data_IF_485662133295
#
_entry.id   IF_485662133295
#
_cell.length_a   1.000
_cell.length_b   1.000
_cell.length_c   1.000
_cell.angle_alpha   90.00
_cell.angle_beta   90.00
_cell.angle_gamma   90.00
#
_symmetry.space_group_name_H-M   'P 1'
#
loop_
_entity.id
_entity.type
_entity.pdbx_description
1 polymer ?
#
# COMPACT_ATOMS: atom_id res chain seq x y z
N UNK A 1 2.58 20.72 25.08
CA UNK A 1 1.93 20.44 23.79
C UNK A 1 0.97 20.25 23.23
N UNK A 2 -0.01 20.76 22.36
CA UNK A 2 -1.17 19.93 22.35
C UNK A 2 -0.46 19.15 20.73
N UNK A 3 -1.08 18.13 20.81
CA UNK A 3 -0.33 17.18 19.59
C UNK A 3 -1.22 15.55 20.10
N UNK A 4 -1.51 14.60 19.10
CA UNK A 4 -2.63 13.72 18.82
C UNK A 4 -1.31 12.65 20.05
N UNK A 5 -2.29 11.76 20.69
CA UNK A 5 -2.21 11.17 21.62
C UNK A 5 -1.83 10.01 21.19
N UNK A 6 -0.63 9.44 20.65
CA UNK A 6 -0.11 7.83 20.56
C UNK A 6 -0.66 6.66 20.82
N UNK A 7 -1.41 7.10 22.25
CA UNK A 7 -2.17 5.81 22.73
C UNK A 7 -3.80 5.71 21.51
N UNK A 8 -3.86 6.65 20.99
CA UNK A 8 -4.96 6.37 20.09
C UNK A 8 -5.18 6.09 18.78
N UNK A 9 -3.59 5.66 18.41
CA UNK A 9 -3.35 5.26 17.17
C UNK A 9 -4.42 4.10 16.70
N UNK A 10 -4.52 3.24 18.02
CA UNK A 10 -4.26 1.99 17.82
C UNK A 10 -6.61 1.83 17.59
N UNK A 11 -6.85 2.49 18.70
CA UNK A 11 -7.91 2.85 18.82
C UNK A 11 -8.92 2.88 17.76
N UNK A 12 -8.00 4.28 17.20
CA UNK A 12 -8.19 4.82 15.87
C UNK A 12 -8.77 3.95 14.20
N UNK A 13 -7.69 2.27 14.56
CA UNK A 13 -7.35 2.06 13.36
C UNK A 13 -8.61 0.65 13.56
N UNK A 14 -8.54 0.44 15.30
CA UNK A 14 -9.67 -0.86 14.99
C UNK A 14 -10.90 -0.40 15.28
N UNK A 15 -11.25 1.30 15.36
CA UNK A 15 -12.51 1.52 15.14
C UNK A 15 -12.99 1.21 13.39
N UNK A 16 -11.76 1.84 12.73
CA UNK A 16 -12.22 2.02 11.26
C UNK A 16 -12.08 0.57 10.29
N UNK A 17 -11.79 -0.54 10.71
CA UNK A 17 -11.77 -1.63 10.46
C UNK A 17 -13.58 -2.14 11.19
N UNK A 18 -13.72 -2.29 12.09
CA UNK A 18 -14.81 -2.31 12.70
C UNK A 18 -16.03 -1.62 12.25
N UNK A 19 -16.07 -0.40 11.74
CA UNK A 19 -16.74 0.41 10.97
C UNK A 19 -17.30 -0.25 9.55
N UNK A 20 -16.12 -1.18 8.98
CA UNK A 20 -16.13 -1.83 7.77
C UNK A 20 -16.85 -2.94 7.73
N UNK A 21 -17.25 -3.87 9.30
CA UNK A 21 -17.47 -5.19 9.55
C UNK A 21 -16.73 -5.71 9.99
N UNK A 22 -15.29 -5.50 10.20
CA UNK A 22 -13.72 -6.77 10.15
C UNK A 22 -13.73 -6.18 12.38
N UNK A 23 -13.72 -7.36 12.49
CA UNK A 23 -13.74 -7.40 13.96
C UNK A 23 -12.98 -8.57 14.59
N UNK A 24 -11.53 -9.20 13.83
CA UNK A 24 -10.40 -10.08 14.06
C UNK A 24 -9.31 -9.31 14.78
N UNK A 25 -8.77 -9.98 15.05
CA UNK A 25 -7.26 -9.82 15.71
C UNK A 25 -6.85 -8.63 15.35
N UNK A 26 -6.15 -7.53 15.54
CA UNK A 26 -5.10 -6.73 15.08
C UNK A 26 -4.09 -6.59 15.09
N UNK A 27 -2.74 -7.00 14.25
CA UNK A 27 -1.69 -6.86 14.89
C UNK A 27 -0.63 -5.41 13.87
N UNK A 28 -0.32 -4.70 14.85
CA UNK A 28 0.13 -3.30 14.13
C UNK A 28 1.65 -3.27 14.61
N UNK A 29 2.50 -3.39 13.49
CA UNK A 29 4.12 -2.65 14.01
C UNK A 29 4.59 -1.28 12.78
N UNK A 30 4.47 -0.46 13.99
CA UNK A 30 5.10 0.77 13.65
C UNK A 30 7.00 1.01 13.32
N UNK A 31 6.96 1.07 12.23
CA UNK A 31 8.81 1.12 11.74
C UNK A 31 9.25 2.57 11.84
N UNK A 32 9.90 2.90 12.47
CA UNK A 32 11.06 3.98 12.10
C UNK A 32 12.09 4.18 12.54
N UNK A 33 12.88 5.29 12.37
CA UNK A 33 14.51 5.24 12.85
C UNK A 33 13.91 5.92 14.02
N UNK A 34 13.95 5.35 15.61
CA UNK A 34 13.49 4.84 16.60
C UNK A 34 14.44 6.02 17.42
N UNK A 35 15.98 6.65 16.96
CA UNK A 35 16.42 7.23 17.39
C UNK A 35 16.28 8.92 17.39
N UNK A 36 15.00 8.71 16.01
CA UNK A 36 14.68 10.04 15.82
C UNK A 36 12.90 10.75 16.88
N UNK A 37 12.81 9.32 16.88
CA UNK A 37 11.44 9.33 17.11
C UNK A 37 11.35 9.67 18.96
N UNK A 38 10.00 10.62 19.35
CA UNK A 38 10.35 11.16 20.83
C UNK A 38 10.36 9.97 21.75
N UNK A 39 10.53 9.31 23.11
CA UNK A 39 10.21 8.88 23.61
C UNK A 39 9.04 8.46 24.36
N UNK A 40 8.01 9.84 24.64
CA UNK A 40 6.73 10.12 24.98
C UNK A 40 6.13 9.52 23.63
N UNK A 41 6.26 9.17 22.28
CA UNK A 41 5.65 8.62 21.25
C UNK A 41 5.83 7.07 21.63
N UNK A 42 6.71 6.46 21.55
CA UNK A 42 7.03 5.36 22.07
C UNK A 42 6.90 4.28 22.57
N UNK A 43 6.20 5.06 23.97
CA UNK A 43 5.71 4.83 24.79
C UNK A 43 4.46 4.95 24.71
N UNK A 44 3.63 5.84 24.37
CA UNK A 44 2.44 5.94 24.04
C UNK A 44 1.98 4.90 23.26
N UNK A 45 2.12 4.37 21.86
CA UNK A 45 2.29 3.50 21.14
C UNK A 45 2.59 1.83 21.82
N UNK A 46 3.70 1.34 22.63
CA UNK A 46 4.13 0.55 23.04
C UNK A 46 3.00 0.01 24.04
N UNK A 47 2.70 0.77 25.06
CA UNK A 47 1.42 0.71 26.06
C UNK A 47 0.36 0.22 25.25
N UNK A 48 -0.28 0.39 24.12
CA UNK A 48 -1.27 -0.12 23.12
C UNK A 48 -1.30 -1.28 22.64
N UNK A 49 0.00 -1.95 23.19
CA UNK A 49 0.31 -3.02 22.24
C UNK A 49 1.05 -2.88 21.05
N UNK A 50 0.89 -1.48 20.32
CA UNK A 50 1.77 -1.92 18.86
C UNK A 50 3.15 -1.91 18.85
N UNK A 51 3.69 -2.87 18.34
CA UNK A 51 5.38 -3.41 18.11
C UNK A 51 5.75 -2.09 17.68
N UNK A 52 6.88 -1.56 18.23
CA UNK A 52 7.66 -0.34 17.81
C UNK A 52 8.81 -0.95 17.12
N UNK A 53 9.10 -1.04 16.04
CA UNK A 53 10.17 -1.06 15.02
C UNK A 53 11.29 -0.28 15.02
N UNK A 54 12.52 -0.47 15.07
CA UNK A 54 13.16 0.23 14.83
C UNK A 54 14.38 -0.23 13.37
N UNK A 55 14.25 1.12 12.49
CA UNK A 55 14.75 0.85 11.06
C UNK A 55 15.84 2.17 11.04
N UNK A 56 16.39 1.51 9.39
CA UNK A 56 17.54 3.26 9.48
C UNK A 56 16.16 3.31 8.03
N UNK A 57 15.83 4.46 8.36
CA UNK A 57 14.98 5.64 7.36
C UNK A 57 15.08 4.95 5.85
N UNK A 58 16.53 5.20 5.44
CA UNK A 58 16.29 4.08 4.16
C UNK A 58 16.31 2.90 3.93
N UNK A 59 15.73 1.98 4.82
CA UNK A 59 15.23 0.50 4.70
C UNK A 59 13.92 0.45 5.28
N UNK A 60 13.48 1.49 5.74
CA UNK A 60 12.31 1.26 6.69
C UNK A 60 11.26 0.07 5.44
N UNK A 61 11.06 0.71 4.31
CA UNK A 61 10.37 0.10 3.27
C UNK A 61 10.42 -1.19 2.98
N UNK A 62 11.74 -1.60 2.86
CA UNK A 62 12.24 -3.37 2.51
C UNK A 62 12.05 -3.79 4.07
N UNK A 63 12.00 -3.17 5.18
CA UNK A 63 11.53 -4.32 6.41
C UNK A 63 10.53 -4.25 6.43
N UNK A 64 9.21 -3.46 6.08
CA UNK A 64 8.07 -3.79 5.97
C UNK A 64 7.45 -4.70 4.43
N UNK A 65 8.36 -4.63 3.68
CA UNK A 65 8.11 -5.33 2.58
C UNK A 65 8.17 -7.33 3.06
N UNK A 66 9.36 -7.04 4.48
CA UNK A 66 10.10 -8.64 4.22
C UNK A 66 9.29 -9.18 5.50
N UNK A 67 8.79 -8.38 6.14
CA UNK A 67 7.59 -8.68 7.17
C UNK A 67 6.36 -9.19 6.81
N UNK A 68 6.18 -8.35 5.75
CA UNK A 68 4.84 -8.80 4.92
C UNK A 68 4.87 -10.05 4.20
N UNK A 69 6.13 -10.33 3.83
CA UNK A 69 6.36 -11.69 3.20
C UNK A 69 6.03 -12.72 4.34
N UNK A 70 6.82 -12.63 5.07
CA UNK A 70 6.89 -13.67 6.44
C UNK A 70 5.86 -13.97 6.83
N UNK A 71 4.73 -12.82 7.00
CA UNK A 71 3.35 -13.06 7.96
C UNK A 71 2.07 -13.82 7.21
N UNK A 72 2.60 -13.20 5.63
CA UNK A 72 1.35 -13.93 4.19
C UNK A 72 2.03 -15.46 4.19
N UNK A 73 3.34 -15.46 4.72
CA UNK A 73 3.39 -17.33 4.37
C UNK A 73 2.72 -18.37 5.26
N UNK A 74 2.33 -17.47 6.62
CA UNK A 74 1.50 -17.94 8.22
C UNK A 74 0.09 -18.10 7.99
N UNK A 75 0.10 -17.08 7.54
CA UNK A 75 -1.56 -16.56 7.29
C UNK A 75 -2.00 -16.55 5.89
N UNK A 76 -2.49 -17.66 5.60
CA UNK A 76 -3.18 -17.66 3.99
C UNK A 76 -4.18 -17.27 4.47
N UNK A 77 -5.40 -16.94 2.96
CA UNK A 77 -6.18 -16.44 3.14
C UNK A 77 -7.25 -17.35 3.26
N UNK A 78 -8.18 -16.69 4.33
CA UNK A 78 -8.76 -15.66 4.42
C UNK A 78 -8.10 -14.76 5.54
N UNK A 79 -7.43 -13.49 5.08
CA UNK A 79 -6.87 -12.85 5.81
C UNK A 79 -7.20 -11.04 5.44
N UNK A 80 -6.38 -10.35 6.13
CA UNK A 80 -6.85 -8.84 5.55
C UNK A 80 -5.30 -7.94 5.99
N UNK A 81 -4.84 -7.55 5.13
CA UNK A 81 -3.77 -6.58 5.36
C UNK A 81 -3.69 -5.19 5.26
N UNK A 82 -3.17 -4.26 5.73
CA UNK A 82 -3.18 -3.47 5.73
C UNK A 82 -1.47 -2.54 5.65
N UNK A 83 -1.49 -1.58 4.68
CA UNK A 83 0.13 -0.70 4.53
C UNK A 83 -0.30 0.65 4.74
N UNK A 84 0.39 1.45 5.65
CA UNK A 84 0.05 2.76 5.97
C UNK A 84 1.70 3.56 5.73
N UNK A 85 1.74 4.12 4.07
CA UNK A 85 2.85 4.89 3.63
C UNK A 85 2.25 5.33 2.25
N UNK A 86 2.96 6.02 1.99
CA UNK A 86 3.50 6.99 1.01
C UNK A 86 3.95 6.15 -0.33
N UNK A 87 4.86 5.15 0.26
CA UNK A 87 5.58 4.47 -1.15
C UNK A 87 4.95 3.16 -1.28
N UNK A 88 3.41 3.10 -1.14
CA UNK A 88 2.75 1.59 -1.21
C UNK A 88 2.57 1.74 -2.80
N UNK A 89 2.73 2.83 -3.71
CA UNK A 89 2.66 2.26 -5.24
C UNK A 89 3.99 2.25 -6.15
N UNK A 90 5.18 2.75 -5.11
CA UNK A 90 6.22 2.81 -5.55
C UNK A 90 6.63 1.37 -5.68
N UNK A 91 6.85 1.03 -4.36
CA UNK A 91 7.38 0.02 -3.52
C UNK A 91 6.68 -1.29 -3.93
N UNK A 92 5.17 -1.50 -3.44
CA UNK A 92 4.77 -2.65 -2.75
C UNK A 92 2.94 -2.69 -3.81
N UNK A 93 2.78 -1.90 -5.17
CA UNK A 93 1.66 -2.00 -5.73
C UNK A 93 1.95 -3.45 -6.60
N UNK A 94 3.25 -3.66 -7.26
CA UNK A 94 3.29 -4.67 -8.00
C UNK A 94 3.21 -5.97 -7.66
N UNK A 95 3.67 -6.31 -6.30
CA UNK A 95 3.89 -7.54 -5.47
C UNK A 95 2.37 -8.26 -5.03
N UNK A 96 1.67 -6.81 -4.80
CA UNK A 96 0.39 -6.55 -4.21
C UNK A 96 -0.87 -7.14 -5.15
N UNK A 97 -0.45 -6.24 -6.33
CA UNK A 97 -1.57 -6.45 -7.29
C UNK A 97 -1.83 -8.04 -8.11
N UNK A 98 -0.29 -8.24 -8.35
CA UNK A 98 0.08 -10.34 -8.11
C UNK A 98 -0.72 -11.06 -7.67
N UNK A 99 -0.44 -10.70 -6.04
CA UNK A 99 -0.79 -11.36 -5.16
C UNK A 99 -2.76 -11.74 -5.09
N UNK A 100 -3.13 -10.20 -5.75
CA UNK A 100 -5.03 -10.42 -5.39
C UNK A 100 -5.66 -10.96 -6.50
N UNK A 101 -4.72 -11.16 -8.02
CA UNK A 101 -4.81 -12.31 -9.19
C UNK A 101 -4.83 -13.58 -8.90
N UNK A 102 -4.05 -14.02 -7.51
CA UNK A 102 -3.42 -15.35 -7.05
C UNK A 102 -4.58 -15.61 -5.70
N UNK A 103 -4.84 -14.81 -5.04
CA UNK A 103 -5.16 -14.76 -3.60
C UNK A 103 -6.35 -13.60 -2.98
N UNK A 104 -7.17 -13.67 -2.16
CA UNK A 104 -8.44 -13.42 -1.83
C UNK A 104 -7.59 -12.54 -0.24
N UNK A 105 -6.44 -11.89 0.06
CA UNK A 105 -6.50 -10.90 1.08
C UNK A 105 -7.20 -9.61 0.30
N UNK A 106 -7.99 -9.00 1.75
CA UNK A 106 -8.65 -7.93 1.41
C UNK A 106 -7.60 -7.00 1.67
N UNK A 107 -7.22 -5.48 1.00
CA UNK A 107 -6.06 -5.19 1.69
C UNK A 107 -6.97 -3.44 1.59
N UNK A 108 -5.80 -3.01 2.59
CA UNK A 108 -7.00 -1.68 2.87
C UNK A 108 -5.07 -0.46 3.51
N UNK A 109 -5.43 0.79 2.57
CA UNK A 109 -4.28 1.41 2.65
C UNK A 109 -4.54 2.60 3.37
N UNK A 110 -3.57 3.51 3.82
CA UNK A 110 -3.53 5.17 4.90
C UNK A 110 -2.64 5.36 3.93
N UNK A 111 -2.71 6.68 3.53
CA UNK A 111 -1.33 7.89 3.68
C UNK A 111 -1.51 8.94 3.77
N UNK A 112 -0.78 9.72 3.71
CA UNK A 112 -0.24 11.18 4.15
C UNK A 112 -1.13 12.13 2.98
N UNK A 113 -0.55 11.59 1.63
CA UNK A 113 -1.20 12.08 0.39
C UNK A 113 -1.85 11.65 -0.59
N UNK A 114 -2.78 11.68 -1.51
CA UNK A 114 -3.36 11.48 -2.49
C UNK A 114 -2.20 10.84 -3.17
N UNK A 115 -2.75 9.98 -3.85
CA UNK A 115 -1.46 9.21 -5.00
C UNK A 115 -2.14 10.05 -5.55
N UNK A 116 -0.86 10.26 -6.71
CA UNK A 116 -0.49 11.27 -8.09
C UNK A 116 -1.23 10.74 -9.30
N UNK A 117 -1.21 9.04 -8.70
CA UNK A 117 -2.29 8.52 -9.79
C UNK A 117 -2.83 7.19 -9.42
N UNK A 118 -3.60 6.84 -10.60
CA UNK A 118 -4.30 5.66 -10.49
C UNK A 118 -4.03 4.76 -9.49
N UNK A 119 -4.12 4.14 -8.65
CA UNK A 119 -3.61 2.81 -7.77
C UNK A 119 -4.54 1.24 -8.68
N UNK A 120 -2.90 0.65 -9.12
CA UNK A 120 -3.74 -0.36 -9.72
C UNK A 120 -4.06 -1.70 -8.65
N UNK A 121 -4.06 -1.11 -7.97
CA UNK A 121 -4.36 -2.25 -5.94
C UNK A 121 -5.98 -1.91 -6.30
N UNK A 122 -6.68 -3.02 -5.69
CA UNK A 122 -8.08 -3.05 -5.88
C UNK A 122 -8.52 -3.41 -4.05
N UNK A 123 -8.85 -1.91 -3.69
CA UNK A 123 -8.76 -2.16 -2.10
C UNK A 123 -9.70 -2.02 -1.46
N UNK A 124 -10.26 -2.20 -0.45
CA UNK A 124 -11.68 -2.36 0.52
C UNK A 124 -11.81 -0.92 0.75
N UNK A 125 -11.11 -0.31 1.24
CA UNK A 125 -11.03 1.04 1.87
C UNK A 125 -9.48 1.48 1.64
N UNK A 126 -9.35 3.05 1.32
CA UNK A 126 -8.52 3.74 1.45
C UNK A 126 -8.40 4.97 2.46
N UNK A 127 -7.66 5.79 3.34
CA UNK A 127 -7.20 6.61 3.89
C UNK A 127 -6.68 7.49 3.67
N UNK A 128 -7.49 8.96 3.91
CA UNK A 128 -5.75 10.07 4.40
C UNK A 128 -5.42 9.76 5.74
N UNK A 129 -4.38 9.60 6.52
CA UNK A 129 -3.83 9.21 7.06
C UNK A 129 -4.42 9.83 8.44
N UNK A 130 -4.26 11.36 8.29
CA UNK A 130 -4.78 12.28 9.07
C UNK A 130 -6.13 12.01 9.36
N UNK A 131 -8.03 11.69 8.24
CA UNK A 131 -8.55 11.34 8.24
C UNK A 131 -8.86 9.81 8.94
N UNK A 132 -8.31 9.09 8.83
CA UNK A 132 -8.13 7.81 9.65
C UNK A 132 -7.90 7.91 11.17
N UNK A 133 -6.66 8.95 11.65
CA UNK A 133 -6.61 9.15 13.03
C UNK A 133 -7.85 10.47 13.71
N UNK A 134 -8.68 10.93 12.99
CA UNK A 134 -9.18 11.46 13.31
C UNK A 134 -11.15 10.88 13.42
N UNK A 135 -11.77 10.79 12.36
CA UNK A 135 -13.02 10.44 12.48
C UNK A 135 -12.95 9.00 11.38
N UNK A 136 -12.35 8.82 11.11
CA UNK A 136 -12.29 7.16 10.54
C UNK A 136 -12.79 7.40 9.65
N UNK A 137 -13.38 8.17 9.01
CA UNK A 137 -13.86 8.37 7.37
C UNK A 137 -12.52 8.24 6.42
N UNK A 138 -13.46 6.97 5.34
CA UNK A 138 -12.77 6.40 4.52
C UNK A 138 -12.64 7.72 3.41
N UNK A 139 -11.98 7.89 2.58
CA UNK A 139 -11.65 8.56 1.33
C UNK A 139 -12.78 8.32 0.58
N UNK A 140 -14.09 9.26 0.64
CA UNK A 140 -15.03 9.18 -0.10
C UNK A 140 -14.90 8.72 -1.77
N UNK A 141 -15.77 7.99 -2.01
CA UNK A 141 -15.79 7.86 -3.66
C UNK A 141 -16.05 9.30 -3.89
N UNK A 142 -15.29 10.06 -4.28
CA UNK A 142 -15.31 11.63 -4.90
C UNK A 142 -15.75 10.77 -6.22
N UNK A 143 -16.91 10.65 -7.11
CA UNK A 143 -17.40 10.23 -7.74
C UNK A 143 -15.73 10.36 -8.80
N UNK A 144 -15.58 9.57 -9.06
CA UNK A 144 -14.34 9.38 -10.32
C UNK A 144 -14.80 9.88 -11.23
N UNK A 145 -14.50 10.77 -11.79
CA UNK A 145 -14.82 11.75 -13.30
C UNK A 145 -13.76 10.94 -13.86
N UNK A 146 -14.18 9.84 -14.14
CA UNK A 146 -13.45 9.44 -15.29
C UNK A 146 -12.86 10.58 -16.62
N UNK A 147 -12.41 11.33 -15.69
CA UNK A 147 -11.81 12.41 -16.52
C UNK A 147 -11.32 11.15 -17.83
N UNK A 148 -11.57 11.39 -18.47
CA UNK A 148 -10.60 11.09 -19.96
C UNK A 148 -9.82 10.80 -19.57
N UNK A 149 -8.95 10.41 -19.10
CA UNK A 149 -7.54 9.79 -19.30
C UNK A 149 -6.91 9.94 -20.37
N UNK A 150 -6.79 10.07 -21.66
CA UNK A 150 -5.90 9.89 -22.75
C UNK A 150 -4.97 8.96 -22.69
N UNK A 151 -5.14 7.46 -22.77
CA UNK A 151 -4.26 6.79 -22.77
C UNK A 151 -2.89 7.05 -23.02
N UNK A 152 -2.00 7.22 -22.34
CA UNK A 152 -0.26 7.40 -22.46
C UNK A 152 0.45 6.43 -22.89
N UNK A 153 0.78 6.16 -24.25
CA UNK A 153 1.28 5.06 -24.57
C UNK A 153 2.84 5.47 -24.29
N UNK A 154 3.81 4.23 -23.87
CA UNK A 154 5.00 4.34 -24.04
C UNK A 154 6.07 2.84 -24.42
N UNK A 155 6.92 3.12 -25.07
CA UNK A 155 8.00 1.71 -25.55
C UNK A 155 9.44 1.80 -24.91
N UNK A 156 9.25 0.79 -24.46
CA UNK A 156 10.40 0.89 -23.52
C UNK A 156 11.56 0.24 -24.61
N UNK A 157 11.67 -0.99 -25.51
CA UNK A 157 12.89 -1.19 -26.24
C UNK A 157 13.29 0.34 -26.82
N UNK A 158 12.45 1.35 -27.45
CA UNK A 158 13.14 2.04 -28.35
C UNK A 158 13.33 3.44 -28.18
N UNK A 159 13.46 3.25 -26.47
CA UNK A 159 14.09 4.39 -25.54
C UNK A 159 14.07 5.92 -26.01
N UNK A 160 13.57 6.16 -27.28
CA UNK A 160 13.95 7.85 -28.19
C UNK A 160 12.53 8.30 -27.88
N UNK A 161 12.52 9.57 -27.31
CA UNK A 161 11.54 10.58 -27.23
C UNK A 161 10.44 10.49 -26.36
N UNK A 162 10.38 11.21 -25.34
CA UNK A 162 9.53 11.63 -24.29
C UNK A 162 8.52 12.40 -25.14
N UNK A 163 8.32 12.28 -26.00
CA UNK A 163 6.80 12.77 -26.76
C UNK A 163 5.94 11.54 -26.18
N UNK A 164 5.28 11.68 -25.49
CA UNK A 164 3.99 10.93 -25.11
C UNK A 164 3.02 10.78 -27.05
N UNK A 165 2.63 9.45 -26.97
CA UNK A 165 2.19 9.24 -28.19
C UNK A 165 0.54 9.62 -28.02
N UNK A 166 -0.30 10.65 -28.05
CA UNK A 166 -1.24 10.76 -27.79
C UNK A 166 -2.20 9.86 -28.35
N UNK A 167 -2.18 8.85 -29.62
CA UNK A 167 -3.11 7.82 -29.93
C UNK A 167 -2.80 6.56 -30.06
N UNK A 168 -3.89 5.74 -29.87
CA UNK A 168 -3.54 4.55 -29.66
C UNK A 168 -3.01 3.85 -31.24
N UNK A 169 -3.36 4.15 -32.25
CA UNK A 169 -3.23 4.32 -33.85
C UNK A 169 -1.74 4.27 -34.18
N UNK A 170 -1.48 5.80 -33.50
CA UNK A 170 0.07 5.81 -33.27
C UNK A 170 0.86 4.96 -32.85
N UNK A 171 0.32 4.09 -32.02
CA UNK A 171 1.40 3.31 -30.72
C UNK A 171 1.40 1.93 -31.47
N UNK A 172 0.22 2.03 -32.29
CA UNK A 172 0.13 0.62 -32.88
C UNK A 172 1.20 0.67 -34.53
N UNK A 173 0.97 1.83 -34.97
CA UNK A 173 2.16 2.11 -36.20
C UNK A 173 3.39 2.22 -35.75
N UNK A 174 3.43 2.60 -34.91
CA UNK A 174 4.98 2.87 -34.10
C UNK A 174 5.50 0.99 -33.88
N UNK A 175 4.72 0.33 -33.16
CA UNK A 175 4.88 -1.48 -32.76
C UNK A 175 4.99 -2.26 -34.06
N UNK A 176 4.53 -1.67 -35.47
CA UNK A 176 4.90 -2.75 -36.36
C UNK A 176 5.79 -2.03 -37.57
N UNK A 177 6.42 -0.90 -36.85
CA UNK A 177 7.76 -0.48 -37.67
C UNK A 177 8.90 -1.32 -37.43
N UNK A 178 9.27 -1.26 -38.91
CA UNK A 178 10.80 -2.06 -38.70
C UNK A 178 11.79 -1.47 -37.65
N UNK A 179 11.68 -0.17 -37.66
CA UNK A 179 12.75 0.57 -36.34
C UNK A 179 12.11 -0.50 -34.81
N UNK A 180 11.10 -0.45 -34.70
CA UNK A 180 10.17 -1.19 -33.68
C UNK A 180 11.03 -2.49 -33.48
N UNK A 181 11.28 -3.39 -34.32
CA UNK A 181 11.21 -5.02 -34.77
C UNK A 181 12.56 -5.34 -34.60
N UNK A 182 13.86 -4.09 -35.15
CA UNK A 182 15.39 -4.10 -34.69
C UNK A 182 15.56 -3.72 -33.09
N UNK A 183 15.02 -2.76 -32.53
CA UNK A 183 15.04 -2.07 -31.13
C UNK A 183 14.66 -3.20 -30.38
N UNK A 184 13.61 -4.20 -30.66
CA UNK A 184 13.27 -5.36 -30.03
C UNK A 184 13.81 -6.38 -29.90
N UNK A 185 14.92 -6.75 -31.10
CA UNK A 185 15.54 -7.68 -31.32
C UNK A 185 16.82 -7.33 -30.69
N UNK A 186 17.01 -6.23 -30.73
CA UNK A 186 18.18 -5.77 -29.62
C UNK A 186 18.23 -5.76 -28.34
N UNK A 187 17.40 -5.43 -27.90
CA UNK A 187 16.96 -6.07 -26.68
C UNK A 187 16.45 -7.16 -26.31
N UNK A 188 17.39 -8.36 -26.58
CA UNK A 188 17.17 -9.70 -26.42
C UNK A 188 16.82 -9.73 -24.29
N UNK A 189 15.52 -9.80 -23.72
CA UNK A 189 15.84 -10.42 -22.63
C UNK A 189 16.60 -11.74 -22.45
N UNK A 190 17.36 -11.46 -22.01
CA UNK A 190 18.02 -13.07 -21.18
C UNK A 190 16.65 -13.60 -20.30
N UNK A 191 15.98 -14.54 -21.20
CA UNK A 191 15.06 -15.65 -20.48
C UNK A 191 15.01 -15.63 -18.72
N UNK A 192 14.58 -14.30 -17.86
CA UNK A 192 15.11 -14.34 -16.55
C UNK A 192 14.16 -15.80 -16.34
N UNK A 193 14.44 -16.89 -15.67
CA UNK A 193 14.58 -17.86 -14.84
C UNK A 193 13.31 -17.35 -13.81
N UNK A 194 11.72 -17.30 -14.15
CA UNK A 194 11.01 -16.64 -12.89
C UNK A 194 11.20 -17.76 -11.56
N UNK A 195 11.92 -17.09 -10.73
CA UNK A 195 12.20 -17.61 -9.25
C UNK A 195 10.96 -17.88 -8.51
N UNK A 196 9.49 -17.76 -8.86
CA UNK A 196 8.41 -17.40 -8.03
C UNK A 196 7.60 -18.39 -9.34
N UNK A 197 8.11 -19.61 -9.94
CA UNK A 197 7.20 -20.48 -10.19
C UNK A 197 7.18 -21.85 -8.96
N UNK A 198 7.43 -21.32 -7.82
CA UNK A 198 7.05 -22.62 -6.89
C UNK A 198 5.89 -22.28 -5.96
N UNK A 199 5.34 -20.84 -6.33
CA UNK A 199 5.09 -20.09 -5.27
C UNK A 199 3.13 -19.97 -5.28
N UNK A 200 2.74 -20.73 -6.08
CA UNK A 200 1.00 -20.75 -6.85
C UNK A 200 1.15 -21.70 -5.84
N UNK A 201 0.46 -21.67 -4.29
CA UNK A 201 -0.42 -22.19 -3.88
C UNK A 201 -2.17 -21.77 -3.89
N UNK A 202 -2.43 -22.44 -4.74
CA UNK A 202 -4.13 -21.86 -5.01
C UNK A 202 -5.10 -22.29 -4.02
N UNK A 203 -5.64 -21.07 -3.39
CA UNK A 203 -6.84 -21.41 -2.17
C UNK A 203 -7.73 -20.90 -2.70
N UNK A 204 -9.32 -21.62 -2.39
CA UNK A 204 -10.53 -21.09 -2.62
C UNK A 204 -11.12 -20.19 -1.67
N UNK A 205 -11.71 -18.90 -2.18
CA UNK A 205 -12.66 -18.29 -1.46
C UNK A 205 -13.59 -18.34 -0.71
N UNK A 206 -14.09 -17.68 0.75
CA UNK A 206 -14.84 -18.35 1.07
C UNK A 206 -15.26 -16.78 2.30
N UNK A 207 -16.78 -16.58 3.03
CA UNK A 207 -17.33 -15.73 3.29
C UNK A 207 -16.47 -15.38 4.76
N UNK A 208 -15.16 -15.96 4.77
CA UNK A 208 -14.74 -16.17 6.70
C UNK A 208 -13.85 -14.90 7.02
N UNK A 209 -13.91 -13.93 6.05
CA UNK A 209 -12.96 -12.92 6.18
C UNK A 209 -13.10 -11.99 7.33
N UNK A 210 -14.64 -11.52 7.56
CA UNK A 210 -15.11 -10.55 8.76
C UNK A 210 -14.02 -10.88 9.85
N UNK A 211 -13.73 -11.99 10.32
CA UNK A 211 -13.57 -12.56 11.53
C UNK A 211 -12.03 -12.49 11.39
N UNK A 212 -11.36 -13.13 10.62
CA UNK A 212 -9.69 -13.16 9.90
C UNK A 212 -8.94 -12.04 10.81
N UNK A 213 -7.52 -12.90 10.54
CA UNK A 213 -6.63 -11.96 11.18
C UNK A 213 -6.04 -10.61 10.15
N UNK A 214 -6.33 -9.90 11.19
CA UNK A 214 -5.75 -8.09 10.52
C UNK A 214 -3.68 -7.94 10.77
N UNK A 215 -2.95 -7.62 9.77
CA UNK A 215 -2.00 -7.40 9.77
C UNK A 215 -1.65 -5.90 8.97
N UNK A 216 -1.51 -5.12 10.13
CA UNK A 216 -0.92 -3.61 9.62
C UNK A 216 0.75 -3.16 10.00
N UNK A 217 1.31 -2.58 8.94
CA UNK A 217 2.23 -2.09 8.59
C UNK A 217 2.39 -0.85 8.63
N UNK A 218 3.02 -0.23 9.45
CA UNK A 218 3.30 1.60 9.34
C UNK A 218 4.56 2.14 9.29
N UNK A 219 4.59 2.59 8.23
CA UNK A 219 5.85 3.72 8.01
C UNK A 219 5.52 5.36 8.42
N UNK A 220 6.29 5.53 9.63
CA UNK A 220 5.93 6.50 10.07
C UNK A 220 6.78 7.75 9.82
N UNK A 221 7.39 7.36 9.12
CA UNK A 221 8.60 8.54 8.64
C UNK A 221 7.76 9.25 6.95
N UNK A 222 6.62 8.41 6.61
CA UNK A 222 6.10 8.80 5.37
C UNK A 222 4.67 9.09 6.40
N UNK A 223 4.19 8.64 7.36
CA UNK A 223 3.12 9.25 7.56
C UNK A 223 3.10 9.06 9.57
N UNK A 224 3.77 10.53 10.13
CA UNK A 224 3.91 10.42 11.41
C UNK A 224 2.48 11.33 12.17
N UNK A 225 2.70 11.09 12.99
CA UNK A 225 1.87 11.54 14.34
C UNK A 225 1.64 12.91 13.90
N UNK A 226 0.73 13.61 13.80
CA UNK A 226 0.46 15.29 13.69
C UNK A 226 0.99 15.76 15.12
N UNK A 227 1.67 16.89 14.63
CA UNK A 227 1.87 17.69 15.38
C UNK A 227 0.81 18.69 15.95
N UNK A 228 0.11 19.29 16.80
CA UNK A 228 -0.79 20.21 17.46
C UNK A 228 -2.21 19.65 17.29
N UNK A 229 -2.35 18.81 17.02
CA UNK A 229 -4.22 18.06 16.90
C UNK A 229 -4.46 17.80 17.84
N UNK A 230 -5.78 18.78 18.02
CA UNK A 230 -6.97 18.42 19.40
C UNK A 230 -7.84 17.11 19.39
N UNK A 231 -7.42 16.34 19.91
CA UNK A 231 -8.53 14.75 19.98
C UNK A 231 -9.55 15.65 20.84
N UNK A 232 -9.49 16.59 21.53
CA UNK A 232 -11.39 17.03 21.64
C UNK A 232 -12.26 17.41 21.17
N UNK A 233 -12.17 17.35 19.56
CA UNK A 233 -12.81 17.88 18.69
C UNK A 233 -13.98 16.65 17.91
N UNK A 234 -13.57 15.73 18.83
CA UNK A 234 -14.53 14.17 17.96
C UNK A 234 -15.59 13.93 19.10
N UNK A 235 -16.85 14.96 18.79
CA UNK A 235 -18.33 14.33 19.49
C UNK A 235 -19.02 12.90 18.91
#
# INVERSE_FOLDING_TARGET
PEGYDARQVRPSIEAAFKKLGYSGPVSITAYANQRQTPGHLQRGLSSTGIVVAHTKSASTCSSIFSDMLEWRARNPPPATMMLISNQVEDVFSWDLARLQQQTMYNLFLACSCKPRYMSILDTSAEWLWESLLDNNKPCSETTRTRGELSAMFYCKPCKSHGQSLESLEGFRKHLWSKKHAVEEARNSCTRLDPVTRTWAKNYAAKPEHATAKIAVWWDMDDCPIPEGYDARQVR
#
